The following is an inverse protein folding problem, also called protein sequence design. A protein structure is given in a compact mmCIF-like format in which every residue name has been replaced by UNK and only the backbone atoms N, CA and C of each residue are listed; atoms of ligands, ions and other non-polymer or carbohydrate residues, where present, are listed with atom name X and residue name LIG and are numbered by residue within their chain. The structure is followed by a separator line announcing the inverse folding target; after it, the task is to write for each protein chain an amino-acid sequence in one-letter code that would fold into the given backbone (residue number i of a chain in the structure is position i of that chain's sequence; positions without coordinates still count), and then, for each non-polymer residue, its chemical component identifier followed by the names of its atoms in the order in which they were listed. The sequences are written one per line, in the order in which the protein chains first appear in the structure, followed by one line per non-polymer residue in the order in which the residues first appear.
data_IF_050056727087
#
_entry.id   IF_050056727087
#
_cell.length_a   1.000
_cell.length_b   1.000
_cell.length_c   1.000
_cell.angle_alpha   90.00
_cell.angle_beta   90.00
_cell.angle_gamma   90.00
#
_symmetry.space_group_name_H-M   'P 1'
#
loop_
_entity.id
_entity.type
_entity.pdbx_description
1 polymer ?
#
# COMPACT_ATOMS: atom_id res chain seq x y z
N UNK A 1 -13.59 12.89 -12.25
CA UNK A 1 -13.21 12.14 -10.67
C UNK A 1 -12.48 10.73 -10.84
N UNK A 2 -11.60 10.10 -10.01
CA UNK A 2 -11.08 8.74 -10.38
C UNK A 2 -12.18 7.77 -10.62
N UNK A 3 -11.81 6.59 -11.46
CA UNK A 3 -12.45 5.89 -11.30
C UNK A 3 -12.66 4.67 -9.81
N UNK A 4 -13.25 4.24 -9.67
CA UNK A 4 -13.53 3.71 -8.44
C UNK A 4 -12.85 2.09 -8.40
N UNK A 5 -11.86 1.36 -9.16
CA UNK A 5 -11.16 0.87 -9.23
C UNK A 5 -10.00 1.06 -9.23
N UNK A 6 -9.94 2.36 -9.69
CA UNK A 6 -8.55 2.93 -9.80
C UNK A 6 -8.38 3.55 -7.92
N UNK A 7 -9.43 3.88 -7.50
CA UNK A 7 -9.61 4.49 -6.37
C UNK A 7 -8.75 3.15 -5.17
N UNK A 8 -9.32 2.15 -5.54
CA UNK A 8 -9.36 1.22 -4.32
C UNK A 8 -8.24 0.17 -4.34
N UNK A 9 -7.59 0.45 -5.34
CA UNK A 9 -5.97 -0.12 -6.27
C UNK A 9 -5.31 0.73 -5.10
N UNK A 10 -5.56 2.48 -5.28
CA UNK A 10 -4.40 3.41 -4.69
C UNK A 10 -5.21 3.20 -2.97
N UNK A 11 -6.34 3.08 -2.12
CA UNK A 11 -6.42 2.54 -1.08
C UNK A 11 -5.30 1.27 -0.60
N UNK A 12 -5.54 0.18 -1.71
CA UNK A 12 -4.68 -0.90 -1.46
C UNK A 12 -3.37 -0.53 -0.73
N UNK A 13 -2.68 0.27 -1.65
CA UNK A 13 -1.07 0.53 -1.85
C UNK A 13 -0.75 1.37 -0.89
N UNK A 14 -1.66 1.99 -0.16
CA UNK A 14 -1.65 3.26 0.54
C UNK A 14 -1.25 2.52 1.98
N UNK A 15 -2.23 1.70 2.59
CA UNK A 15 -3.42 0.73 3.27
C UNK A 15 -1.41 0.10 3.75
N UNK A 16 -0.65 -0.05 2.70
CA UNK A 16 0.62 -0.87 2.50
C UNK A 16 1.54 0.01 3.27
N UNK A 17 1.58 0.90 2.08
CA UNK A 17 2.62 2.04 2.89
C UNK A 17 2.83 2.47 4.04
N UNK A 18 1.30 2.55 4.90
CA UNK A 18 1.16 2.78 6.38
C UNK A 18 0.99 2.07 7.01
N UNK A 19 1.67 0.71 7.15
CA UNK A 19 0.96 -0.35 7.90
C UNK A 19 -0.12 -0.34 8.59
N UNK A 20 -1.13 0.11 7.97
CA UNK A 20 -2.30 -0.20 8.46
C UNK A 20 -2.95 -1.29 7.95
N UNK A 21 -2.92 -2.07 9.49
CA UNK A 21 -3.22 -4.01 8.88
C UNK A 21 -4.96 -3.57 8.76
N UNK A 22 -6.14 -3.39 9.84
CA UNK A 22 -7.33 -3.32 9.18
C UNK A 22 -7.99 -2.83 8.05
N UNK A 23 -6.65 -1.94 7.65
CA UNK A 23 -7.12 -0.68 5.96
C UNK A 23 -6.77 -1.81 4.64
N UNK A 24 -5.84 -2.60 5.09
CA UNK A 24 -5.00 -3.65 3.96
C UNK A 24 -6.38 -4.50 4.08
N UNK A 25 -6.38 -5.41 5.52
CA UNK A 25 -7.56 -6.14 5.28
C UNK A 25 -8.88 -5.80 4.35
N UNK A 26 -9.56 -4.65 4.61
CA UNK A 26 -10.90 -4.58 4.08
C UNK A 26 -10.67 -3.65 2.71
N UNK A 27 -9.21 -3.30 1.99
CA UNK A 27 -9.17 -2.60 0.80
C UNK A 27 -8.86 -3.75 -0.38
N UNK A 28 -8.23 -4.72 0.39
CA UNK A 28 -7.75 -5.88 -0.61
C UNK A 28 -9.15 -6.96 -0.67
N UNK A 29 -10.15 -7.16 0.59
CA UNK A 29 -11.38 -7.71 0.52
C UNK A 29 -12.13 -6.82 -0.66
N UNK A 30 -12.49 -5.84 -0.26
CA UNK A 30 -13.07 -5.07 -1.39
C UNK A 30 -12.68 -5.14 -2.91
N UNK A 31 -11.42 -5.12 -3.19
CA UNK A 31 -10.76 -4.84 -4.48
C UNK A 31 -11.27 -6.44 -5.40
N UNK A 32 -11.34 -7.43 -4.51
CA UNK A 32 -11.59 -8.71 -4.61
C UNK A 32 -12.96 -8.58 -5.07
N UNK A 33 -13.91 -7.96 -4.00
CA UNK A 33 -15.39 -8.05 -4.60
C UNK A 33 -15.36 -7.31 -5.99
N UNK A 34 -15.11 -6.09 -5.94
CA UNK A 34 -14.98 -5.70 -7.40
C UNK A 34 -14.54 -6.17 -8.60
N UNK A 35 -13.81 -7.62 -8.39
CA UNK A 35 -13.39 -8.35 -9.14
C UNK A 35 -12.34 -7.44 -9.98
N UNK A 36 -11.47 -6.32 -9.46
CA UNK A 36 -10.51 -6.20 -9.52
C UNK A 36 -9.01 -7.71 -10.35
N UNK A 37 -8.48 -7.63 -10.80
CA UNK A 37 -7.30 -8.68 -10.85
C UNK A 37 -6.37 -8.96 -9.71
N UNK A 38 -6.21 -10.23 -9.48
CA UNK A 38 -5.43 -10.04 -8.16
C UNK A 38 -3.77 -9.59 -8.86
N UNK A 39 -3.57 -9.49 -9.73
CA UNK A 39 -2.60 -9.28 -10.51
C UNK A 39 -2.25 -7.92 -10.28
N UNK A 40 -3.32 -7.08 -10.31
CA UNK A 40 -3.41 -5.43 -9.75
C UNK A 40 -3.23 -5.39 -8.52
N UNK A 41 -4.11 -5.95 -7.86
CA UNK A 41 -3.72 -5.82 -6.69
C UNK A 41 -2.66 -6.25 -6.02
N UNK A 42 -2.02 -7.14 -6.55
CA UNK A 42 -0.30 -7.57 -6.22
C UNK A 42 0.35 -6.69 -6.72
N UNK A 43 0.32 -6.11 -7.67
CA UNK A 43 1.11 -4.93 -8.07
C UNK A 43 1.21 -3.64 -7.67
N UNK A 44 -0.30 -3.02 -6.91
CA UNK A 44 -0.42 -2.34 -5.67
C UNK A 44 0.07 -2.70 -4.54
N UNK A 45 0.16 -3.77 -4.12
CA UNK A 45 0.52 -4.20 -2.89
C UNK A 45 2.57 -4.18 -3.03
N UNK A 46 2.48 -4.54 -4.07
CA UNK A 46 4.33 -4.04 -3.62
C UNK A 46 4.80 -3.04 -4.15
N UNK A 47 3.88 -2.28 -4.51
CA UNK A 47 4.75 -0.36 -4.89
C UNK A 47 4.20 -0.35 -3.12
N UNK A 48 3.38 -0.56 -2.39
CA UNK A 48 3.13 -0.51 -1.05
C UNK A 48 4.48 -0.74 -0.15
N UNK A 49 4.95 -1.89 -0.47
CA UNK A 49 6.00 -2.56 0.15
C UNK A 49 7.26 -1.77 -0.16
N UNK A 50 7.43 -1.52 -1.57
CA UNK A 50 8.33 -0.57 -2.13
C UNK A 50 8.68 0.88 -1.20
N UNK A 51 8.00 1.36 -1.37
CA UNK A 51 7.43 2.50 -0.28
C UNK A 51 7.88 2.58 1.37
N UNK A 52 7.15 1.50 1.60
CA UNK A 52 7.02 1.43 2.97
C UNK A 52 8.94 0.74 3.56
N UNK A 53 9.36 -0.05 2.65
CA UNK A 53 10.82 -0.07 2.62
C UNK A 53 11.95 1.27 2.34
N UNK A 54 11.71 1.97 1.54
CA UNK A 54 12.29 3.25 1.47
C UNK A 54 12.41 3.94 2.62
N UNK A 55 10.73 4.52 3.36
CA UNK A 55 10.68 4.86 3.98
C UNK A 55 11.15 4.51 5.55
N UNK A 56 11.16 3.41 6.05
CA UNK A 56 11.81 3.05 6.79
C UNK A 56 13.53 2.72 6.70
N UNK A 57 14.08 2.80 5.17
CA UNK A 57 15.30 3.25 5.22
C UNK A 57 16.38 4.29 5.54
N UNK A 58 15.24 5.51 4.95
CA UNK A 58 15.28 7.32 5.30
C UNK A 58 15.14 7.27 6.86
N UNK A 59 14.43 6.29 7.47
CA UNK A 59 14.10 6.97 8.35
C UNK A 59 15.64 6.16 9.51
N UNK A 60 16.27 5.36 9.24
CA UNK A 60 17.33 4.35 9.85
C UNK A 60 18.19 5.29 9.59
N UNK A 61 18.60 5.96 8.56
CA UNK A 61 19.80 6.82 8.71
C UNK A 61 19.34 7.90 8.62
N UNK A 62 18.57 8.58 9.04
CA UNK A 62 18.52 9.93 9.98
C UNK A 62 18.77 9.26 11.11
N UNK A 63 18.50 8.44 12.16
CA UNK A 63 18.40 8.44 13.21
C UNK A 63 20.18 8.04 13.59
N UNK A 64 20.79 7.25 12.71
CA UNK A 64 22.15 6.96 12.26
C UNK A 64 22.84 8.46 12.50
N UNK A 65 22.38 9.49 11.85
CA UNK A 65 22.77 10.78 11.84
C UNK A 65 22.62 11.75 12.91
N UNK A 66 21.75 11.13 14.21
CA UNK A 66 20.96 11.93 15.08
C UNK A 66 22.23 11.52 16.25
N UNK A 67 22.67 9.91 16.17
CA UNK A 67 23.21 9.52 17.66
C UNK A 67 25.14 9.77 17.55
#
# INVERSE_FOLDING_TARGET
MLDERIKELIAVGASVSANCHPCVKHHTVKAREMKIDEAEIQQAIDVGKMVRRGAAGEMDELLEELL
#
